data_IF_801250662796
#
_entry.id   IF_801250662796
#
_cell.length_a   1.000
_cell.length_b   1.000
_cell.length_c   1.000
_cell.angle_alpha   90.00
_cell.angle_beta   90.00
_cell.angle_gamma   90.00
#
_symmetry.space_group_name_H-M   'P 1'
#
loop_
_entity.id
_entity.type
_entity.pdbx_description
1 polymer ?
#
# COMPACT_ATOMS: atom_id res chain seq x y z
N UNK A 1 9.13 14.30 -6.83
CA UNK A 1 8.92 15.81 -8.21
C UNK A 1 7.57 16.35 -7.15
N UNK A 2 7.23 15.71 -6.17
CA UNK A 2 6.60 16.53 -4.80
C UNK A 2 4.81 16.59 -5.11
N UNK A 3 4.91 15.77 -6.33
CA UNK A 3 3.54 15.66 -7.36
C UNK A 3 2.03 14.35 -6.23
N UNK A 4 2.95 13.61 -5.77
CA UNK A 4 2.43 12.44 -5.27
C UNK A 4 2.55 12.24 -3.85
N UNK A 5 1.12 12.00 -2.77
CA UNK A 5 1.34 11.06 -1.97
C UNK A 5 0.91 9.70 -1.83
N UNK A 6 1.67 8.94 -1.07
CA UNK A 6 1.53 7.82 -0.64
C UNK A 6 0.62 7.51 0.73
N UNK A 7 -0.57 6.44 0.84
CA UNK A 7 -1.10 6.22 2.13
C UNK A 7 -1.24 5.10 1.92
N UNK A 8 -0.86 4.10 2.96
CA UNK A 8 -0.81 2.81 3.83
C UNK A 8 -1.90 2.41 4.28
N UNK A 9 -2.74 1.87 3.85
CA UNK A 9 -4.35 1.77 4.58
C UNK A 9 -4.16 0.34 5.44
N UNK A 10 -2.93 0.43 6.28
CA UNK A 10 -3.13 -1.30 7.05
C UNK A 10 -4.77 -2.15 7.36
N UNK A 11 -5.05 -1.04 7.90
CA UNK A 11 -6.53 -1.92 7.91
C UNK A 11 -6.98 -1.98 7.06
N UNK A 12 -7.27 -0.96 5.97
CA UNK A 12 -8.87 -1.29 5.22
C UNK A 12 -7.82 -2.71 3.88
N UNK A 13 -6.70 -2.40 3.90
CA UNK A 13 -6.24 -2.98 2.87
C UNK A 13 -5.90 -2.67 1.55
N UNK A 14 -5.49 -1.18 1.71
CA UNK A 14 -5.58 -0.43 0.33
C UNK A 14 -3.76 0.82 0.26
N UNK A 15 -3.30 0.65 -0.64
CA UNK A 15 -2.71 1.28 -1.09
C UNK A 15 -3.23 2.65 -1.84
N UNK A 16 -3.04 3.66 -1.29
CA UNK A 16 -3.23 5.00 -1.73
C UNK A 16 -2.29 5.73 -2.54
N UNK A 17 -2.64 6.40 -3.88
CA UNK A 17 -1.99 7.74 -4.41
C UNK A 17 -2.86 9.07 -4.87
N UNK A 18 -2.22 10.11 -4.18
CA UNK A 18 -3.08 11.13 -4.22
C UNK A 18 -2.35 12.28 -5.07
N UNK A 19 -2.88 12.93 -6.13
CA UNK A 19 -2.24 13.63 -6.67
C UNK A 19 -2.72 15.20 -5.28
N UNK A 20 -0.88 15.41 -5.24
CA UNK A 20 -0.98 16.43 -4.42
C UNK A 20 -0.56 18.16 -5.12
N UNK A 21 -0.10 18.09 -6.01
CA UNK A 21 -0.29 19.41 -6.59
C UNK A 21 -0.52 20.63 -6.22
N UNK A 22 -2.16 20.76 -5.63
CA UNK A 22 -2.67 21.42 -4.45
C UNK A 22 -2.14 20.97 -3.10
N UNK A 23 -1.20 21.00 -2.63
CA UNK A 23 -1.76 20.14 -0.97
C UNK A 23 -2.33 20.33 -0.13
N UNK A 24 -3.17 21.50 -0.45
CA UNK A 24 -4.27 21.86 0.32
C UNK A 24 -5.95 21.23 -0.20
N UNK A 25 -5.54 20.59 -0.92
CA UNK A 25 -6.50 19.90 -2.01
C UNK A 25 -6.15 18.40 -2.48
N UNK A 26 -5.39 17.59 -2.08
CA UNK A 26 -5.66 16.25 -2.52
C UNK A 26 -6.60 15.85 -3.29
N UNK A 27 -6.06 14.97 -4.05
CA UNK A 27 -7.40 14.44 -5.10
C UNK A 27 -6.66 12.76 -5.11
N UNK A 28 -7.70 12.06 -5.10
CA UNK A 28 -7.07 10.44 -5.18
C UNK A 28 -6.67 10.08 -6.57
N UNK A 29 -6.16 9.67 -6.96
CA UNK A 29 -5.58 9.65 -8.17
C UNK A 29 -5.37 8.11 -9.26
N UNK A 30 -5.18 6.66 -7.64
CA UNK A 30 -5.13 5.40 -7.85
C UNK A 30 -4.77 4.92 -6.65
N UNK A 31 -5.35 3.56 -6.88
CA UNK A 31 -5.32 2.81 -5.71
C UNK A 31 -5.44 1.06 -6.15
N UNK A 32 -5.10 0.60 -4.95
CA UNK A 32 -4.30 -0.97 -5.20
C UNK A 32 -4.99 -1.54 -3.70
N UNK A 33 -5.45 -2.53 -3.93
CA UNK A 33 -6.19 -3.25 -3.00
C UNK A 33 -5.48 -4.92 -2.43
N UNK A 34 -4.64 -5.02 -1.46
CA UNK A 34 -3.93 -6.24 -1.43
C UNK A 34 -3.81 -6.55 0.35
N UNK A 35 -4.53 -7.34 0.54
CA UNK A 35 -4.66 -7.73 2.43
C UNK A 35 -5.57 -7.24 3.16
N UNK A 36 -5.41 -6.93 4.08
CA UNK A 36 -6.18 -5.99 4.94
C UNK A 36 -7.28 -6.51 5.41
N UNK A 37 -8.09 -6.43 6.79
CA UNK A 37 -8.61 -6.41 7.79
C UNK A 37 -10.24 -6.57 6.69
N UNK A 38 -10.19 -5.73 6.41
CA UNK A 38 -11.70 -5.20 5.31
C UNK A 38 -11.94 -5.80 4.00
N UNK A 39 -10.20 -5.83 3.44
CA UNK A 39 -10.35 -6.13 1.69
C UNK A 39 -10.23 -7.63 1.52
N UNK A 40 -9.28 -8.00 2.18
CA UNK A 40 -8.55 -9.57 2.47
C UNK A 40 -8.26 -9.96 0.73
N UNK A 41 -7.49 -9.25 0.37
CA UNK A 41 -7.62 -9.02 -1.93
C UNK A 41 -5.92 -10.03 -1.36
N UNK A 42 -6.12 -10.75 -2.19
CA UNK A 42 -5.00 -11.67 -2.76
C UNK A 42 -3.93 -11.09 -3.47
N UNK A 43 -2.95 -11.45 -3.69
CA UNK A 43 -2.19 -11.11 -4.62
C UNK A 43 -2.46 -11.55 -6.28
N UNK A 44 -2.17 -10.98 -7.12
CA UNK A 44 -2.50 -11.23 -8.59
C UNK A 44 -2.07 -12.70 -9.11
N UNK A 45 -0.66 -13.03 -8.55
CA UNK A 45 -0.15 -14.33 -8.88
C UNK A 45 -1.04 -15.44 -7.72
N UNK A 46 -2.00 -14.82 -6.95
CA UNK A 46 -3.33 -15.84 -6.62
C UNK A 46 -2.28 -16.34 -4.78
N UNK A 47 -0.90 -15.70 -4.44
CA UNK A 47 -0.36 -15.66 -3.05
C UNK A 47 -1.37 -15.12 -2.33
N UNK A 48 -1.43 -15.36 -0.65
CA UNK A 48 -1.64 -15.30 -0.04
C UNK A 48 -1.08 -13.55 0.38
N UNK A 49 -1.28 -12.61 0.60
CA UNK A 49 -0.89 -11.35 1.19
C UNK A 49 -1.40 -10.97 2.77
N UNK A 50 -0.50 -11.69 3.82
CA UNK A 50 -1.01 -11.30 5.16
C UNK A 50 -0.70 -10.15 5.31
N UNK A 51 -1.51 -9.64 6.69
CA UNK A 51 -1.60 -8.52 6.69
C UNK A 51 -2.15 -7.74 6.23
N UNK A 52 -1.83 -6.08 6.18
CA UNK A 52 -2.41 -4.82 5.31
C UNK A 52 -0.92 -4.28 4.69
N UNK A 53 -0.89 -3.45 3.48
CA UNK A 53 0.07 -2.43 3.24
C UNK A 53 0.37 -1.22 4.47
N UNK A 54 1.68 -1.15 4.85
CA UNK A 54 2.29 -0.46 6.17
C UNK A 54 3.58 0.06 5.62
N UNK A 55 4.52 -0.49 5.57
CA UNK A 55 5.85 0.70 5.19
C UNK A 55 5.38 0.96 4.14
N UNK A 56 6.04 2.32 3.39
CA UNK A 56 5.93 2.43 1.80
C UNK A 56 7.62 3.26 1.59
N UNK A 57 7.70 2.59 -0.24
CA UNK A 57 8.92 3.36 -0.47
C UNK A 57 9.06 3.93 -1.70
N UNK A 58 9.20 4.41 -2.22
CA UNK A 58 9.10 5.09 -4.00
C UNK A 58 10.41 5.12 -4.68
N UNK A 59 10.63 4.51 -5.85
CA UNK A 59 11.71 5.09 -6.72
C UNK A 59 11.71 6.20 -6.88
N UNK A 60 12.91 6.60 -6.67
CA UNK A 60 13.63 8.13 -7.20
C UNK A 60 13.02 8.54 -8.36
N UNK A 61 12.72 7.75 -9.40
CA UNK A 61 12.22 8.12 -10.89
C UNK A 61 10.42 8.47 -11.03
N UNK A 62 10.08 7.67 -9.83
CA UNK A 62 8.36 7.95 -9.19
C UNK A 62 8.00 7.19 -9.86
N UNK A 63 8.27 5.71 -10.42
CA UNK A 63 7.67 5.09 -11.62
C UNK A 63 7.59 3.34 -10.59
N UNK A 64 7.90 3.25 -9.28
CA UNK A 64 7.78 2.40 -8.36
C UNK A 64 7.53 2.38 -7.19
N UNK A 65 6.56 1.72 -6.80
CA UNK A 65 6.10 2.09 -5.28
C UNK A 65 6.51 0.58 -4.74
N UNK A 66 6.98 0.51 -2.97
CA UNK A 66 7.21 -1.36 -2.57
C UNK A 66 6.34 -0.54 -1.06
N UNK A 67 6.21 -1.82 -0.98
CA UNK A 67 5.55 -1.87 0.37
C UNK A 67 5.77 -3.31 1.12
N UNK A 68 6.18 -3.02 2.84
CA UNK A 68 5.59 -4.21 3.24
C UNK A 68 4.42 -4.33 4.05
N UNK A 69 4.63 -5.03 4.89
CA UNK A 69 3.28 -5.65 5.37
C UNK A 69 3.09 -5.69 6.96
N UNK A 70 4.15 -5.58 7.63
CA UNK A 70 4.30 -5.64 9.53
C UNK A 70 4.76 -4.52 9.85
N UNK A 71 3.61 -4.27 10.98
CA UNK A 71 3.89 -2.56 11.48
C UNK A 71 4.95 -2.94 13.19
N UNK A 72 4.12 -3.68 13.64
CA UNK A 72 4.76 -4.28 15.12
C UNK A 72 4.26 -5.26 15.96
N UNK A 73 5.07 -5.97 16.38
CA UNK A 73 5.12 -7.71 16.68
C UNK A 73 3.69 -7.82 17.29
N UNK A 74 3.27 -6.71 18.75
CA UNK A 74 2.49 -6.97 19.22
C UNK A 74 1.40 -6.38 18.74
N UNK A 75 1.12 -5.17 18.09
CA UNK A 75 0.19 -5.07 17.28
C UNK A 75 -0.08 -6.03 16.01
N UNK A 76 0.66 -6.56 15.12
CA UNK A 76 0.15 -7.43 14.08
C UNK A 76 -0.57 -8.51 14.91
N UNK A 77 -0.09 -9.02 16.22
CA UNK A 77 -0.62 -9.49 16.55
C UNK A 77 -2.07 -9.55 17.27
N UNK A 78 -2.45 -8.53 17.37
CA UNK A 78 -3.62 -7.94 18.13
C UNK A 78 -4.71 -7.85 16.87
N UNK A 79 -4.35 -7.10 15.56
CA UNK A 79 -5.08 -6.49 14.19
C UNK A 79 -5.38 -7.93 13.27
N UNK A 80 -3.87 -8.73 13.23
CA UNK A 80 -3.88 -10.06 12.31
C UNK A 80 -3.89 -11.33 12.97
N UNK A 81 -4.32 -11.82 13.67
CA UNK A 81 -4.12 -13.15 14.82
C UNK A 81 -3.72 -14.47 14.25
N UNK A 82 -2.98 -14.99 13.80
CA UNK A 82 -2.09 -15.84 13.09
C UNK A 82 -1.65 -16.15 11.82
N UNK A 83 -2.14 -14.38 11.77
CA UNK A 83 -1.27 -14.65 10.11
C UNK A 83 0.32 -13.74 10.10
N UNK A 84 0.62 -14.71 9.21
CA UNK A 84 2.69 -14.29 9.46
C UNK A 84 2.66 -14.49 7.89
N UNK A 85 4.35 -14.16 7.94
CA UNK A 85 4.91 -14.09 6.50
C UNK A 85 4.52 -12.54 5.67
N UNK A 86 5.75 -12.36 6.31
CA UNK A 86 6.66 -11.04 6.13
C UNK A 86 6.76 -11.05 4.31
N UNK A 87 6.41 -9.99 3.68
CA UNK A 87 6.37 -9.99 2.64
C UNK A 87 6.75 -8.44 1.98
N UNK A 88 7.29 -8.34 0.73
CA UNK A 88 7.31 -7.15 -0.09
C UNK A 88 6.72 -7.01 -1.42
N UNK A 89 6.03 -6.11 -1.69
CA UNK A 89 5.23 -5.90 -3.33
C UNK A 89 5.89 -4.64 -3.87
N UNK A 90 5.52 -4.95 -5.11
CA UNK A 90 5.90 -3.56 -5.76
C UNK A 90 4.93 -3.33 -6.76
N UNK A 91 4.13 -2.13 -6.64
CA UNK A 91 3.47 -1.69 -7.86
C UNK A 91 4.26 -0.71 -9.01
N UNK A 92 3.53 -0.85 -10.31
CA UNK A 92 4.37 0.13 -11.05
C UNK A 92 3.41 1.53 -11.63
N UNK A 93 4.06 2.94 -11.24
CA UNK A 93 2.68 4.27 -11.67
C UNK A 93 2.40 4.19 -12.77
N UNK A 94 1.10 4.43 -13.30
CA UNK A 94 1.12 5.19 -15.03
C UNK A 94 1.57 6.81 -14.88
N UNK A 95 1.89 7.00 -15.97
CA UNK A 95 2.56 8.02 -16.99
C UNK A 95 2.26 8.94 -16.00
N UNK A 96 0.40 8.95 -16.17
CA UNK A 96 0.22 10.30 -15.05
C UNK A 96 -0.15 10.19 -13.78
N UNK A 97 0.24 9.68 -12.97
CA UNK A 97 -0.27 8.93 -12.05
C UNK A 97 -1.04 7.61 -11.96
N UNK A 98 -1.73 6.68 -11.50
CA UNK A 98 -2.36 5.49 -11.43
C UNK A 98 -1.90 4.29 -10.52
N UNK A 99 -2.30 3.88 -9.33
CA UNK A 99 -1.96 2.57 -8.94
C UNK A 99 -2.44 1.66 -9.42
#
# INVERSE_FOLDING_TARGET
DDKYLYVACWGTGEMHQYDVSDPMKPVLAGKVELGGIVKKTKHPCGKVFGYGPQMVEISRDGKRVYWTNSLYSTWDDQFYPGERGGAMVKADVGANGGL
#
